data_IF_500565945643
#
_entry.id   IF_500565945643
#
_cell.length_a   1.000
_cell.length_b   1.000
_cell.length_c   1.000
_cell.angle_alpha   90.00
_cell.angle_beta   90.00
_cell.angle_gamma   90.00
#
_symmetry.space_group_name_H-M   'P 1'
#
loop_
_entity.id
_entity.type
_entity.pdbx_description
1 polymer ?
#
# COMPACT_ATOMS: atom_id res chain seq x y z
N UNK A 1 -44.38 -7.89 -9.12
CA UNK A 1 -43.79 -6.55 -9.32
C UNK A 1 -43.13 -6.11 -8.00
N UNK A 2 -43.98 -5.13 -7.38
CA UNK A 2 -43.69 -4.44 -6.33
C UNK A 2 -43.35 -5.37 -5.03
N UNK A 3 -43.49 -6.78 -4.96
CA UNK A 3 -42.69 -7.68 -3.59
C UNK A 3 -41.12 -8.18 -4.13
N UNK A 4 -41.29 -8.19 -5.60
CA UNK A 4 -39.83 -8.71 -5.49
C UNK A 4 -38.62 -7.58 -5.74
N UNK A 5 -38.99 -6.02 -5.79
CA UNK A 5 -38.46 -5.10 -5.78
C UNK A 5 -38.25 -5.16 -4.39
N UNK A 6 -38.79 -5.20 -3.29
CA UNK A 6 -38.94 -5.08 -1.66
C UNK A 6 -37.86 -6.09 -1.13
N UNK A 7 -37.97 -7.68 -2.14
CA UNK A 7 -36.83 -8.29 -1.39
C UNK A 7 -35.29 -8.05 -2.31
N UNK A 8 -35.70 -7.80 -3.32
CA UNK A 8 -34.06 -6.91 -3.67
C UNK A 8 -33.60 -6.04 -3.13
N UNK A 9 -34.38 -5.00 -2.85
CA UNK A 9 -34.23 -3.72 -2.21
C UNK A 9 -33.46 -4.42 -0.91
N UNK A 10 -34.30 -5.07 0.44
CA UNK A 10 -34.04 -6.07 1.52
C UNK A 10 -32.45 -6.48 1.39
N UNK A 11 -32.40 -7.36 0.34
CA UNK A 11 -30.80 -7.99 0.32
C UNK A 11 -30.15 -7.02 -0.32
N UNK A 12 -29.98 -5.96 -1.23
CA UNK A 12 -28.94 -5.32 -0.88
C UNK A 12 -29.14 -4.05 -0.08
N UNK A 13 -29.46 -4.07 1.06
CA UNK A 13 -29.40 -3.20 2.24
C UNK A 13 -28.81 -4.50 3.37
N UNK A 14 -28.87 -5.69 2.97
CA UNK A 14 -28.15 -6.95 3.93
C UNK A 14 -26.68 -6.43 3.76
N UNK A 15 -26.32 -6.50 2.07
CA UNK A 15 -25.03 -6.64 1.75
C UNK A 15 -24.31 -4.92 2.04
N UNK A 16 -25.19 -3.71 2.85
CA UNK A 16 -24.73 -2.92 2.98
C UNK A 16 -23.57 -2.75 4.56
N UNK A 17 -22.06 -3.28 4.29
CA UNK A 17 -21.67 -2.88 5.00
C UNK A 17 -21.37 -1.61 5.80
N UNK A 18 -21.39 -1.35 7.50
CA UNK A 18 -20.76 -0.01 7.79
C UNK A 18 -19.55 -0.22 7.79
N UNK A 19 -18.65 0.77 7.13
CA UNK A 19 -17.51 1.32 7.31
C UNK A 19 -16.97 1.79 8.14
N UNK A 20 -16.56 1.25 9.40
CA UNK A 20 -15.86 1.73 10.74
C UNK A 20 -14.24 3.13 9.69
N UNK A 21 -14.67 4.07 10.56
CA UNK A 21 -12.79 4.80 10.53
C UNK A 21 -12.34 4.04 11.12
N UNK A 22 -11.14 3.93 11.39
CA UNK A 22 -9.72 3.55 11.75
C UNK A 22 -10.06 4.42 13.64
N UNK A 23 -9.52 3.21 14.47
CA UNK A 23 -9.56 3.95 15.20
C UNK A 23 -8.83 5.46 15.94
N UNK A 24 -7.52 5.27 15.21
CA UNK A 24 -6.90 6.25 14.82
C UNK A 24 -7.10 7.68 14.51
N UNK A 25 -7.78 7.40 13.52
CA UNK A 25 -9.14 8.59 12.58
C UNK A 25 -9.81 9.25 13.69
N UNK A 26 -10.72 8.10 14.24
CA UNK A 26 -11.58 8.72 14.95
C UNK A 26 -11.01 9.12 16.16
N UNK A 27 -10.08 9.07 16.63
CA UNK A 27 -9.11 9.91 17.60
C UNK A 27 -9.45 11.43 18.02
N UNK A 28 -10.10 11.90 19.01
CA UNK A 28 -10.28 13.34 19.24
C UNK A 28 -8.71 13.76 18.99
N UNK A 29 -7.32 13.29 19.55
CA UNK A 29 -5.98 13.71 19.94
C UNK A 29 -5.63 13.81 18.42
N UNK A 30 -6.17 13.04 17.32
CA UNK A 30 -5.81 12.77 15.82
C UNK A 30 -6.03 14.18 15.01
N UNK A 31 -7.67 13.95 15.29
CA UNK A 31 -8.81 15.31 14.23
C UNK A 31 -8.19 16.47 14.77
N UNK A 32 -8.11 16.64 16.07
CA UNK A 32 -7.88 18.24 16.54
C UNK A 32 -6.31 18.39 16.28
N UNK A 33 -5.70 17.52 16.20
CA UNK A 33 -4.38 17.91 15.76
C UNK A 33 -4.46 18.23 13.99
N UNK A 34 -4.96 17.17 13.09
CA UNK A 34 -4.88 17.46 11.95
C UNK A 34 -5.54 18.83 11.75
N UNK A 35 -6.52 19.28 11.84
CA UNK A 35 -7.27 20.52 11.68
C UNK A 35 -6.30 21.58 11.98
N UNK A 36 -6.06 22.13 13.15
CA UNK A 36 -4.84 22.40 13.48
C UNK A 36 -3.76 22.53 12.73
N UNK A 37 -2.96 21.56 12.36
CA UNK A 37 -1.70 21.54 11.12
C UNK A 37 -1.89 21.96 9.77
N UNK A 38 -2.95 21.68 9.45
CA UNK A 38 -3.65 22.08 7.98
C UNK A 38 -3.83 23.26 8.07
N UNK A 39 -4.68 24.38 8.64
CA UNK A 39 -4.35 25.48 8.79
C UNK A 39 -3.31 26.40 8.95
N UNK A 40 -2.50 25.75 10.14
CA UNK A 40 -1.28 26.81 9.64
C UNK A 40 -0.39 26.42 9.16
N UNK A 41 0.18 25.21 8.36
CA UNK A 41 1.09 25.07 7.88
C UNK A 41 0.88 24.64 5.88
N UNK A 42 -0.85 24.74 5.51
CA UNK A 42 -1.13 24.44 4.61
C UNK A 42 -2.67 25.16 3.86
N UNK A 43 -2.06 26.73 4.22
CA UNK A 43 -2.97 27.74 3.91
C UNK A 43 -2.80 28.12 1.90
N UNK A 44 -1.75 27.36 1.36
CA UNK A 44 -2.28 28.02 -0.23
C UNK A 44 -1.48 26.83 -0.73
N UNK A 45 -2.50 25.47 -0.82
CA UNK A 45 -1.75 24.03 -1.34
C UNK A 45 -0.50 23.70 -0.94
N UNK A 46 -0.22 24.08 0.04
CA UNK A 46 1.24 23.62 0.67
C UNK A 46 2.42 24.38 -0.14
N UNK A 47 2.21 25.47 -0.77
CA UNK A 47 3.38 25.98 -1.62
C UNK A 47 4.37 26.93 -0.77
N UNK A 48 3.90 27.36 0.17
CA UNK A 48 4.94 27.95 1.57
C UNK A 48 5.48 26.55 1.97
N UNK A 49 4.79 25.37 2.21
CA UNK A 49 5.40 24.31 2.87
C UNK A 49 6.22 23.58 2.33
N UNK A 50 5.99 23.50 0.91
CA UNK A 50 6.92 22.91 -0.59
C UNK A 50 8.61 23.48 -0.38
N UNK A 51 8.40 24.97 -0.05
CA UNK A 51 9.29 25.39 -0.19
C UNK A 51 10.30 25.86 0.93
N UNK A 52 9.82 25.99 2.43
CA UNK A 52 10.68 26.81 3.35
C UNK A 52 10.70 25.37 4.34
N UNK A 53 10.22 23.92 4.12
CA UNK A 53 10.74 22.96 5.21
C UNK A 53 10.45 21.43 4.38
N UNK A 54 10.43 21.40 3.46
CA UNK A 54 10.41 19.64 2.73
C UNK A 54 11.45 19.41 2.32
N UNK A 55 12.03 18.15 2.96
CA UNK A 55 13.45 17.63 2.57
C UNK A 55 13.20 17.12 0.98
N UNK A 56 14.37 17.24 0.28
CA UNK A 56 14.16 16.99 -1.22
C UNK A 56 13.69 15.67 -1.79
N UNK A 57 13.95 14.73 -0.67
CA UNK A 57 13.43 13.26 -1.03
C UNK A 57 11.81 13.61 -0.81
N UNK A 58 11.71 14.03 0.32
CA UNK A 58 9.72 13.64 0.06
C UNK A 58 9.16 14.29 -0.87
N UNK A 59 9.90 15.90 -1.87
CA UNK A 59 9.39 16.86 -2.68
C UNK A 59 9.62 15.32 -3.68
N UNK A 60 10.27 14.92 -4.41
CA UNK A 60 10.49 13.79 -5.03
C UNK A 60 9.84 12.98 -5.25
N UNK A 61 8.93 12.10 -4.12
CA UNK A 61 8.19 11.37 -3.70
C UNK A 61 6.90 11.96 -3.47
N UNK A 62 6.56 12.85 -4.05
CA UNK A 62 5.37 13.75 -4.05
C UNK A 62 4.63 13.63 -2.46
N UNK A 63 5.14 13.71 -1.88
CA UNK A 63 4.59 13.77 -0.28
C UNK A 63 3.93 15.00 -0.24
N UNK A 64 2.57 15.94 0.33
CA UNK A 64 1.44 16.79 0.42
C UNK A 64 1.96 17.23 1.20
N UNK A 65 1.53 18.27 1.71
CA UNK A 65 1.31 19.41 3.01
C UNK A 65 0.55 18.52 4.05
N UNK A 66 -0.99 18.01 3.26
CA UNK A 66 -1.34 17.14 4.04
C UNK A 66 -0.86 15.71 4.73
N UNK A 67 -0.23 15.23 3.68
CA UNK A 67 0.15 14.02 3.83
C UNK A 67 1.55 13.89 5.29
N UNK A 68 2.23 14.83 5.41
CA UNK A 68 3.65 15.69 6.64
C UNK A 68 2.05 16.01 7.72
N UNK A 69 0.83 16.40 7.60
CA UNK A 69 0.61 17.07 8.98
C UNK A 69 -0.04 15.57 9.32
N UNK A 70 -0.91 14.91 8.27
CA UNK A 70 -1.45 13.62 8.93
C UNK A 70 0.12 12.49 9.73
N UNK A 71 1.29 12.31 8.80
CA UNK A 71 2.20 11.77 9.44
C UNK A 71 2.70 12.39 11.55
N UNK A 72 2.76 13.58 10.82
CA UNK A 72 3.05 14.26 12.38
C UNK A 72 2.27 13.97 13.62
N UNK A 73 0.73 13.80 13.17
CA UNK A 73 -0.36 13.66 13.75
C UNK A 73 -0.71 12.69 14.32
N UNK A 74 -0.21 11.91 13.54
CA UNK A 74 -0.04 10.22 14.03
C UNK A 74 0.90 9.98 15.04
N UNK A 75 2.18 10.12 15.09
CA UNK A 75 3.48 10.13 15.95
C UNK A 75 2.19 10.64 16.62
N UNK A 76 2.38 12.17 17.25
CA UNK A 76 1.74 12.86 18.04
C UNK A 76 0.55 11.93 18.96
N UNK A 77 -0.12 11.45 17.97
CA UNK A 77 -1.32 10.55 18.57
C UNK A 77 -0.79 9.38 19.24
N UNK A 78 0.34 8.47 18.77
CA UNK A 78 1.10 7.11 19.16
C UNK A 78 1.31 7.95 20.42
N UNK A 79 1.96 8.56 20.39
CA UNK A 79 2.79 8.81 21.83
C UNK A 79 1.68 8.94 23.00
N UNK A 80 0.62 9.92 22.50
CA UNK A 80 -0.56 9.84 23.93
C UNK A 80 -0.93 9.07 24.07
N UNK A 81 -1.29 7.51 23.29
CA UNK A 81 -1.94 6.87 23.53
C UNK A 81 -1.02 5.57 24.57
N UNK A 82 0.45 5.58 24.02
CA UNK A 82 1.68 5.19 24.93
C UNK A 82 2.09 5.68 25.92
N UNK A 83 1.64 6.72 26.21
CA UNK A 83 2.35 7.27 27.77
C UNK A 83 0.68 7.46 28.69
N UNK A 84 -0.21 6.79 27.83
CA UNK A 84 -1.55 6.07 28.60
C UNK A 84 -1.75 4.71 28.68
N UNK A 85 -0.70 3.92 28.64
CA UNK A 85 -0.23 2.17 28.30
C UNK A 85 -1.74 2.10 27.72
N UNK A 86 -2.24 2.79 26.24
CA UNK A 86 -3.03 2.15 25.52
C UNK A 86 -2.18 1.18 24.33
N UNK A 87 -2.81 0.63 23.54
CA UNK A 87 -3.12 0.72 22.27
C UNK A 87 -2.58 0.89 21.27
N UNK A 88 -1.28 1.27 20.43
CA UNK A 88 -1.16 1.91 18.94
C UNK A 88 -2.63 1.15 18.33
N UNK A 89 -2.92 2.70 17.98
CA UNK A 89 -4.48 2.43 17.12
C UNK A 89 -3.89 2.18 15.50
N UNK A 90 -4.54 1.88 14.66
CA UNK A 90 -4.55 1.93 12.89
C UNK A 90 -4.76 3.60 12.75
N UNK A 91 -4.26 3.76 11.65
CA UNK A 91 -4.97 5.42 10.78
C UNK A 91 -5.23 4.77 9.69
N UNK A 92 -6.52 5.05 9.05
CA UNK A 92 -6.48 5.02 7.59
C UNK A 92 -6.80 3.45 7.30
N UNK A 93 -6.70 2.64 7.74
CA UNK A 93 -6.29 1.31 7.81
C UNK A 93 -5.49 0.52 8.29
N UNK A 94 -3.80 1.29 8.21
CA UNK A 94 -2.44 0.89 8.52
C UNK A 94 -1.81 0.52 10.03
N UNK A 95 -0.97 0.64 10.19
CA UNK A 95 -0.23 1.17 11.63
C UNK A 95 1.02 2.01 10.98
N UNK A 96 0.96 2.36 12.13
CA UNK A 96 1.82 3.27 11.98
C UNK A 96 3.31 2.94 12.12
N UNK A 97 4.30 3.71 10.71
CA UNK A 97 5.88 2.94 10.56
C UNK A 97 6.66 4.38 10.44
N UNK A 98 7.48 4.13 10.95
CA UNK A 98 8.42 5.24 10.77
C UNK A 98 8.99 4.86 9.62
N UNK A 99 9.10 6.35 9.10
CA UNK A 99 9.23 6.70 7.51
C UNK A 99 10.63 6.73 7.15
N UNK A 100 11.92 5.75 6.86
CA UNK A 100 12.89 5.89 5.97
C UNK A 100 13.48 5.71 4.66
N UNK A 101 14.51 6.87 4.37
CA UNK A 101 14.29 7.38 3.18
C UNK A 101 12.83 8.55 2.26
N UNK A 102 12.20 8.69 3.01
CA UNK A 102 10.67 8.54 2.53
C UNK A 102 10.01 7.49 2.35
N UNK A 103 10.19 6.70 2.40
CA UNK A 103 9.08 5.48 2.37
C UNK A 103 8.63 5.08 3.15
N UNK A 104 7.66 5.00 2.74
CA UNK A 104 6.18 4.52 3.70
C UNK A 104 6.86 3.61 4.14
N UNK A 105 6.81 2.28 4.25
CA UNK A 105 6.55 1.03 4.65
C UNK A 105 8.35 0.25 4.34
N UNK A 106 9.14 0.82 5.11
CA UNK A 106 10.79 0.15 4.81
C UNK A 106 10.97 -1.01 4.83
N UNK A 107 10.37 -1.65 5.30
CA UNK A 107 10.80 -3.09 5.68
C UNK A 107 10.45 -4.25 4.40
N UNK A 108 8.77 -3.50 3.72
CA UNK A 108 7.96 -4.00 2.97
C UNK A 108 8.55 -3.79 1.77
N UNK A 109 9.36 -2.41 1.38
CA UNK A 109 9.62 -2.67 0.13
C UNK A 109 11.84 -3.00 0.16
N UNK A 110 11.78 -3.47 0.92
CA UNK A 110 13.21 -4.26 0.60
C UNK A 110 12.82 -5.42 0.51
N UNK A 111 11.65 -6.08 1.02
CA UNK A 111 11.66 -7.45 1.35
C UNK A 111 11.14 -7.64 -0.56
N UNK A 112 10.03 -6.52 -1.25
CA UNK A 112 10.01 -6.55 -2.10
C UNK A 112 10.92 -6.68 -3.18
N UNK A 113 11.74 -5.78 -3.22
CA UNK A 113 13.27 -5.44 -3.86
C UNK A 113 13.55 -7.01 -3.73
N UNK A 114 14.23 -7.44 -2.55
CA UNK A 114 14.58 -8.49 -2.55
C UNK A 114 13.96 -10.34 -3.16
N UNK A 115 12.61 -10.35 -3.02
CA UNK A 115 11.77 -10.85 -3.54
C UNK A 115 11.75 -10.78 -5.37
N UNK A 116 11.56 -10.03 -5.47
CA UNK A 116 12.01 -9.29 -7.32
C UNK A 116 13.19 -9.64 -8.13
N UNK A 117 14.90 -9.30 -6.89
CA UNK A 117 15.83 -10.36 -7.18
C UNK A 117 15.85 -11.48 -7.76
N UNK A 118 15.57 -12.18 -6.37
CA UNK A 118 15.47 -13.71 -6.40
C UNK A 118 15.11 -13.96 -7.27
N UNK A 119 13.59 -13.46 -8.09
CA UNK A 119 12.73 -14.30 -9.08
C UNK A 119 13.70 -14.23 -10.53
N UNK A 120 14.63 -12.68 -10.53
CA UNK A 120 14.96 -12.29 -11.73
C UNK A 120 16.24 -13.59 -11.83
N UNK A 121 17.14 -13.46 -10.67
CA UNK A 121 17.85 -14.31 -10.60
C UNK A 121 17.45 -15.88 -10.70
N UNK A 122 16.47 -16.50 -10.11
CA UNK A 122 15.42 -17.98 -10.27
C UNK A 122 15.11 -17.81 -12.19
N UNK A 123 15.23 -17.05 -12.77
CA UNK A 123 14.43 -16.88 -14.23
C UNK A 123 16.10 -16.99 -15.02
N UNK A 124 17.47 -16.43 -14.76
CA UNK A 124 18.74 -16.52 -15.27
C UNK A 124 19.12 -18.20 -15.13
N UNK A 125 18.82 -18.35 -13.71
CA UNK A 125 19.43 -19.65 -13.67
C UNK A 125 18.68 -21.06 -14.37
N UNK A 126 17.17 -20.50 -14.48
CA UNK A 126 16.58 -21.49 -15.29
C UNK A 126 16.87 -21.70 -17.00
N UNK A 127 17.38 -20.35 -17.26
CA UNK A 127 17.60 -20.15 -18.58
C UNK A 127 18.94 -20.93 -18.92
N UNK A 128 20.11 -21.38 -18.01
CA UNK A 128 21.53 -21.34 -18.24
C UNK A 128 21.43 -23.76 -17.90
N UNK A 129 20.18 -23.81 -17.02
CA UNK A 129 20.22 -25.11 -16.54
C UNK A 129 18.83 -26.15 -17.44
N UNK A 130 18.07 -25.38 -17.99
CA UNK A 130 16.61 -26.19 -18.46
C UNK A 130 17.03 -25.52 -20.36
N UNK A 131 17.00 -27.18 -21.03
CA UNK A 131 17.22 -26.77 -22.35
C UNK A 131 15.81 -26.20 -23.10
N UNK A 132 16.09 -25.14 -24.19
CA UNK A 132 15.73 -24.54 -24.70
C UNK A 132 14.30 -24.88 -25.18
N UNK A 133 14.17 -26.65 -25.40
CA UNK A 133 13.10 -27.23 -26.64
C UNK A 133 12.31 -27.82 -25.42
N UNK A 134 12.48 -27.74 -24.12
CA UNK A 134 11.75 -28.68 -23.11
C UNK A 134 10.30 -27.92 -22.97
N UNK A 135 9.56 -28.88 -22.84
CA UNK A 135 8.37 -28.55 -22.19
C UNK A 135 7.81 -27.32 -21.17
N UNK A 136 6.76 -26.67 -21.63
CA UNK A 136 6.63 -25.37 -20.77
C UNK A 136 7.49 -24.67 -20.50
N UNK A 137 8.57 -24.36 -21.32
CA UNK A 137 9.96 -23.24 -21.16
C UNK A 137 9.08 -22.17 -21.08
N UNK A 138 8.06 -21.15 -22.23
CA UNK A 138 7.86 -20.56 -22.32
C UNK A 138 6.71 -19.90 -20.74
N UNK A 139 6.14 -21.18 -20.05
CA UNK A 139 4.83 -20.78 -18.79
C UNK A 139 6.11 -20.76 -17.72
N UNK A 140 7.03 -21.26 -17.59
CA UNK A 140 8.29 -20.57 -16.76
C UNK A 140 8.84 -18.77 -17.00
N UNK A 141 8.75 -18.64 -18.16
CA UNK A 141 9.56 -17.17 -18.42
C UNK A 141 8.52 -16.28 -18.19
N UNK A 142 7.29 -16.90 -18.46
CA UNK A 142 5.94 -16.03 -18.16
C UNK A 142 5.60 -15.66 -16.83
N UNK A 143 6.02 -17.12 -15.75
CA UNK A 143 6.03 -17.00 -14.35
C UNK A 143 6.83 -16.21 -13.68
N UNK A 144 8.15 -16.33 -14.37
CA UNK A 144 8.98 -15.72 -13.86
C UNK A 144 9.14 -13.92 -13.94
N UNK A 145 8.82 -13.46 -14.74
CA UNK A 145 8.18 -12.27 -15.69
C UNK A 145 7.10 -11.50 -14.62
N UNK A 146 6.04 -12.46 -14.29
CA UNK A 146 4.83 -12.31 -13.53
C UNK A 146 5.29 -11.77 -11.71
N UNK A 147 6.16 -12.58 -12.18
CA UNK A 147 6.70 -12.65 -10.38
C UNK A 147 7.12 -10.89 -10.11
N UNK A 148 8.61 -11.09 -10.87
CA UNK A 148 9.60 -9.94 -11.15
C UNK A 148 8.49 -8.70 -11.15
N UNK A 149 7.43 -8.57 -12.03
CA UNK A 149 6.52 -7.79 -12.40
C UNK A 149 5.73 -6.77 -10.75
N UNK A 150 5.10 -8.18 -10.13
CA UNK A 150 4.11 -8.05 -8.63
C UNK A 150 5.51 -7.28 -8.16
N UNK A 151 6.19 -8.11 -7.77
CA UNK A 151 7.25 -7.86 -6.60
C UNK A 151 7.65 -6.25 -6.91
N UNK A 152 7.77 -5.72 -8.26
CA UNK A 152 8.49 -4.57 -8.50
C UNK A 152 7.04 -2.80 -8.23
N UNK A 153 5.77 -3.64 -8.39
CA UNK A 153 4.95 -2.95 -8.17
C UNK A 153 4.57 -2.57 -6.53
N UNK A 154 4.98 -3.78 -6.21
CA UNK A 154 4.72 -3.87 -4.25
C UNK A 154 5.75 -2.67 -3.76
N UNK A 155 7.24 -2.87 -4.41
CA UNK A 155 8.15 -2.15 -3.94
C UNK A 155 7.72 -0.74 -4.20
N UNK A 156 6.64 0.05 -5.34
CA UNK A 156 6.37 0.98 -5.36
C UNK A 156 5.36 1.71 -4.69
N UNK A 157 4.59 0.81 -4.21
CA UNK A 157 3.28 0.66 -3.61
C UNK A 157 3.88 1.31 -2.29
N UNK A 158 4.61 0.24 -1.09
CA UNK A 158 5.27 0.31 -0.05
C UNK A 158 5.86 1.36 -0.30
N UNK A 159 6.46 1.93 -1.20
CA UNK A 159 7.60 3.48 -0.79
C UNK A 159 6.31 4.54 -0.79
N UNK A 160 5.33 4.51 -1.97
CA UNK A 160 4.99 5.84 -1.92
C UNK A 160 3.41 5.10 -2.21
N UNK A 161 2.14 5.34 -1.44
CA UNK A 161 0.99 5.11 -1.55
C UNK A 161 0.26 5.65 -2.45
N UNK A 162 -0.19 5.54 -3.75
CA UNK A 162 -1.17 6.71 -4.72
C UNK A 162 -2.33 5.84 -5.01
N UNK A 163 -3.44 5.85 -5.60
CA UNK A 163 -4.73 4.97 -6.05
C UNK A 163 -4.22 3.91 -6.80
N UNK A 164 -3.30 4.63 -8.10
CA UNK A 164 -2.55 4.01 -9.01
C UNK A 164 -1.90 2.74 -8.73
N UNK A 165 -0.84 2.89 -7.54
CA UNK A 165 -0.06 2.19 -7.01
C UNK A 165 -0.40 0.95 -6.50
N UNK A 166 -2.15 1.58 -5.52
CA UNK A 166 -2.51 0.20 -4.85
C UNK A 166 -2.99 -0.78 -5.88
N UNK A 167 -3.85 -0.40 -6.48
CA UNK A 167 -4.41 -0.70 -8.06
C UNK A 167 -3.84 -1.90 -8.46
N UNK A 168 -2.23 -1.45 -8.60
CA UNK A 168 -1.33 -2.41 -9.06
C UNK A 168 -0.76 -3.20 -8.28
N UNK A 169 -0.35 -2.81 -7.43
CA UNK A 169 0.10 -4.14 -6.45
C UNK A 169 -1.06 -5.25 -6.74
N UNK A 170 -2.12 -4.76 -6.04
CA UNK A 170 -3.14 -5.58 -6.13
C UNK A 170 -3.52 -6.93 -7.18
N UNK A 171 -3.55 -6.24 -8.16
CA UNK A 171 -3.81 -6.77 -9.51
C UNK A 171 -2.48 -7.38 -9.76
N UNK A 172 -1.31 -7.00 -9.87
CA UNK A 172 0.03 -7.97 -9.47
C UNK A 172 0.12 -9.15 -8.82
N UNK A 173 -0.11 -8.89 -7.47
CA UNK A 173 0.08 -10.20 -6.53
C UNK A 173 -0.91 -10.81 -6.81
N UNK A 174 -2.79 -10.36 -7.29
CA UNK A 174 -3.63 -11.71 -7.21
C UNK A 174 -3.10 -12.21 -8.84
N UNK A 175 -2.47 -11.93 -9.45
CA UNK A 175 -2.00 -12.31 -10.97
C UNK A 175 -0.95 -13.81 -10.75
N UNK A 176 0.36 -13.25 -9.44
CA UNK A 176 0.82 -14.56 -9.13
C UNK A 176 0.05 -15.67 -8.40
N UNK A 177 -0.72 -15.40 -7.79
CA UNK A 177 -1.98 -16.26 -7.41
C UNK A 177 -2.51 -16.94 -8.73
N UNK A 178 -3.15 -16.64 -9.37
CA UNK A 178 -3.58 -17.30 -10.86
C UNK A 178 -2.79 -17.77 -11.70
N UNK A 179 -1.28 -17.61 -11.83
CA UNK A 179 -0.28 -18.37 -12.42
C UNK A 179 0.37 -19.72 -11.52
N UNK A 180 0.40 -19.17 -9.77
CA UNK A 180 0.26 -20.31 -9.14
C UNK A 180 -0.72 -21.42 -9.35
N UNK A 181 -2.07 -21.11 -9.10
CA UNK A 181 -3.11 -21.99 -9.78
C UNK A 181 -2.82 -22.73 -10.79
N UNK A 182 -2.97 -21.91 -12.13
CA UNK A 182 -2.20 -22.59 -13.33
C UNK A 182 -1.21 -23.29 -13.73
N UNK A 183 -0.04 -23.15 -13.19
CA UNK A 183 1.02 -23.76 -12.70
C UNK A 183 1.02 -24.74 -12.01
N UNK A 184 -0.11 -25.46 -10.87
CA UNK A 184 -0.55 -26.75 -10.02
C UNK A 184 -1.71 -27.34 -10.74
N UNK A 185 -2.29 -26.76 -12.22
CA UNK A 185 -3.22 -27.72 -12.79
C UNK A 185 -2.41 -28.42 -14.10
N UNK A 186 -1.51 -27.27 -14.65
CA UNK A 186 -0.65 -28.34 -15.86
C UNK A 186 0.54 -29.02 -15.54
N UNK A 187 0.98 -28.92 -14.13
CA UNK A 187 1.99 -29.59 -13.62
C UNK A 187 1.62 -30.95 -13.63
#
# INVERSE_FOLDING_TARGET
MKMYILVNCFLLCICIEFCYCSAGDSSPYYQKCLERSLILNCTDDGADFMYRKQDLILYYLKWSCEDECKYECMWKTVKAFNDRNWRTPQFYGKWPFVRFLGMQEPASVVFSILNAYFHFNMMNKFRKEVRPDSPLTLLWHIYFMVCVHAWFWSAVFHTRDFPLTELLDYACAFSIVLMNCYVMVIR
#
